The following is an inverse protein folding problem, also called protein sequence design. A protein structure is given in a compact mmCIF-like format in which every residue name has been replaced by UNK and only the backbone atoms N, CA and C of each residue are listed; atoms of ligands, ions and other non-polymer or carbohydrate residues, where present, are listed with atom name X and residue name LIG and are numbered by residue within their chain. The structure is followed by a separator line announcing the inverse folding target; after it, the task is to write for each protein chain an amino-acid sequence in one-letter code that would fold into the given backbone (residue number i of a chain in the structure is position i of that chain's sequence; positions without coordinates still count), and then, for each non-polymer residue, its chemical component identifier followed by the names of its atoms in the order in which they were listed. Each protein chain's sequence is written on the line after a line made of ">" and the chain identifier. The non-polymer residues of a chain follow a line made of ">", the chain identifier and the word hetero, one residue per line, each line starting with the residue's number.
data_IF_994195799548
#
_entry.id   IF_994195799548
#
_cell.length_a   1.000
_cell.length_b   1.000
_cell.length_c   1.000
_cell.angle_alpha   90.00
_cell.angle_beta   90.00
_cell.angle_gamma   90.00
#
_symmetry.space_group_name_H-M   'P 1'
#
loop_
_entity.id
_entity.type
_entity.pdbx_description
1 polymer ?
#
# COMPACT_ATOMS: atom_id res chain seq x y z
N UNK A 1 17.60 17.63 0.21
CA UNK A 1 17.94 18.73 -0.55
C UNK A 1 18.31 19.13 0.40
N UNK A 2 19.79 19.84 0.28
CA UNK A 2 20.35 21.23 1.11
C UNK A 2 20.90 22.25 -0.13
N UNK A 3 20.15 23.01 0.50
CA UNK A 3 20.62 24.76 -0.06
C UNK A 3 21.65 25.36 0.55
N UNK A 4 22.37 26.07 0.48
CA UNK A 4 23.12 26.95 1.10
C UNK A 4 22.69 28.36 1.23
N UNK A 5 21.58 28.80 2.14
CA UNK A 5 21.03 29.79 2.38
C UNK A 5 21.78 31.01 2.30
N UNK A 6 22.90 30.38 3.46
CA UNK A 6 23.34 31.83 4.04
C UNK A 6 25.18 30.97 4.17
N UNK A 7 25.64 32.26 4.63
CA UNK A 7 27.24 32.04 5.17
C UNK A 7 27.68 32.56 6.26
N UNK A 8 27.94 31.57 7.19
CA UNK A 8 27.96 32.31 8.67
C UNK A 8 29.67 33.23 8.76
N UNK A 9 29.56 33.79 10.38
CA UNK A 9 30.86 34.97 10.25
C UNK A 9 32.08 33.69 10.23
N UNK A 10 31.80 33.00 10.24
CA UNK A 10 33.16 32.39 10.17
C UNK A 10 33.60 32.13 8.59
N UNK A 11 32.38 32.11 7.91
CA UNK A 11 32.86 31.60 6.83
C UNK A 11 32.62 30.19 6.18
N UNK A 12 31.84 29.41 6.77
CA UNK A 12 31.05 28.22 6.92
C UNK A 12 30.04 28.45 5.99
N UNK A 13 29.07 27.61 5.06
CA UNK A 13 27.91 27.74 4.61
C UNK A 13 26.85 26.83 5.35
N UNK A 14 26.01 28.05 5.82
CA UNK A 14 25.00 27.24 6.57
C UNK A 14 24.05 26.59 5.52
N UNK A 15 23.71 25.37 5.82
CA UNK A 15 22.86 24.52 4.87
C UNK A 15 21.70 24.24 5.77
N UNK A 16 20.42 25.11 5.25
CA UNK A 16 19.27 24.46 5.39
C UNK A 16 18.73 23.54 4.88
N UNK A 17 18.37 22.78 5.61
CA UNK A 17 17.32 21.79 4.60
C UNK A 17 16.36 21.93 4.57
N UNK A 18 16.51 22.30 3.04
CA UNK A 18 14.71 22.99 2.42
C UNK A 18 13.29 21.63 2.35
N UNK A 19 13.92 20.65 3.08
CA UNK A 19 12.83 19.90 3.65
C UNK A 19 11.54 20.42 3.98
N UNK A 20 11.20 21.11 3.60
CA UNK A 20 10.05 21.11 3.75
C UNK A 20 8.79 19.58 3.53
N UNK A 21 9.51 18.86 2.62
CA UNK A 21 8.72 17.18 2.73
C UNK A 21 9.40 16.58 3.95
N UNK A 22 10.38 17.05 5.24
CA UNK A 22 10.11 16.06 6.31
C UNK A 22 9.17 16.52 7.23
N UNK A 23 8.55 17.71 7.22
CA UNK A 23 8.09 18.33 8.67
C UNK A 23 6.63 18.89 7.68
N UNK A 24 6.45 19.28 7.07
CA UNK A 24 4.71 19.17 6.33
C UNK A 24 4.06 18.52 6.89
N UNK A 25 3.85 18.76 7.67
CA UNK A 25 2.05 17.43 8.16
C UNK A 25 2.45 17.38 9.88
N UNK A 26 3.51 17.42 10.01
CA UNK A 26 4.43 16.50 11.55
C UNK A 26 3.41 16.96 12.80
N UNK A 27 3.09 18.18 12.79
CA UNK A 27 2.52 18.62 13.78
C UNK A 27 1.02 18.95 13.70
N UNK A 28 0.41 18.33 12.66
CA UNK A 28 -1.23 17.98 12.30
C UNK A 28 -1.42 16.60 12.94
N UNK A 29 -2.65 16.64 13.66
CA UNK A 29 -3.55 15.36 14.08
C UNK A 29 -3.87 15.22 12.70
N UNK A 30 -4.28 13.83 12.30
CA UNK A 30 -4.58 12.80 11.08
C UNK A 30 -4.94 12.01 11.78
N UNK A 31 -6.31 11.18 11.50
CA UNK A 31 -7.14 10.14 11.30
C UNK A 31 -6.95 9.14 10.24
N UNK A 32 -6.40 8.09 10.85
CA UNK A 32 -5.86 6.91 9.32
C UNK A 32 -7.81 5.92 9.74
N UNK A 33 -8.26 5.82 8.69
CA UNK A 33 -9.54 4.47 8.95
C UNK A 33 -8.96 3.34 7.26
N UNK A 34 -9.97 2.25 8.10
CA UNK A 34 -10.03 1.26 6.76
C UNK A 34 -10.75 0.12 7.06
N UNK A 35 -11.52 -0.10 6.32
CA UNK A 35 -12.45 -0.92 6.06
C UNK A 35 -12.32 -2.16 5.78
N UNK A 36 -12.65 -3.33 6.20
CA UNK A 36 -12.33 -4.56 5.71
C UNK A 36 -13.74 -6.05 5.44
N UNK A 37 -13.73 -6.06 3.91
CA UNK A 37 -15.28 -6.93 4.29
C UNK A 37 -14.93 -8.12 3.41
N UNK A 38 -15.36 -9.50 3.55
CA UNK A 38 -15.19 -10.78 3.12
C UNK A 38 -16.23 -11.49 2.86
N UNK A 39 -16.40 -12.66 2.15
CA UNK A 39 -17.54 -13.45 1.51
C UNK A 39 -16.84 -14.53 1.14
N UNK A 40 -17.09 -15.66 1.41
CA UNK A 40 -16.72 -17.15 1.10
C UNK A 40 -18.34 -17.98 0.85
N UNK A 41 -17.91 -18.55 0.16
CA UNK A 41 -18.84 -19.29 -0.14
C UNK A 41 -18.73 -20.79 -0.47
N UNK A 42 -19.18 -22.12 0.30
CA UNK A 42 -18.81 -23.81 -0.71
C UNK A 42 -19.23 -23.24 -2.21
N UNK A 43 -18.75 -23.81 -3.46
CA UNK A 43 -18.41 -24.05 -4.75
C UNK A 43 -17.94 -24.91 -5.18
N UNK A 44 -18.36 -25.50 -6.61
CA UNK A 44 -18.33 -26.71 -6.58
C UNK A 44 -16.83 -27.39 -6.89
N UNK A 45 -16.46 -28.47 -5.89
CA UNK A 45 -15.04 -29.35 -6.01
C UNK A 45 -14.44 -27.66 -5.23
N UNK A 46 -14.79 -27.54 -4.08
CA UNK A 46 -14.42 -26.68 -3.37
C UNK A 46 -14.55 -25.40 -2.59
N UNK A 47 -14.63 -23.89 -2.52
CA UNK A 47 -14.86 -22.79 -2.07
C UNK A 47 -14.26 -21.69 -3.17
N UNK A 48 -15.12 -20.93 -3.11
CA UNK A 48 -15.08 -19.58 -3.90
C UNK A 48 -14.87 -18.16 -2.56
N UNK A 49 -14.15 -17.40 -2.97
CA UNK A 49 -14.29 -16.01 -1.74
C UNK A 49 -14.12 -14.89 -2.61
N UNK A 50 -14.54 -13.83 -1.93
CA UNK A 50 -13.99 -12.32 -2.29
C UNK A 50 -13.79 -11.50 -0.89
N UNK A 51 -12.95 -10.69 -1.48
CA UNK A 51 -12.77 -9.90 -0.02
C UNK A 51 -12.29 -8.38 -0.94
N UNK A 52 -12.69 -7.63 -0.02
CA UNK A 52 -12.49 -6.12 -0.51
C UNK A 52 -11.75 -5.21 0.68
N UNK A 53 -11.04 -4.35 0.13
CA UNK A 53 -9.96 -3.62 1.17
C UNK A 53 -10.16 -2.50 0.76
N UNK A 54 -10.58 -0.84 2.29
CA UNK A 54 -10.48 0.52 1.84
C UNK A 54 -9.64 0.69 2.81
N UNK A 55 -8.58 2.32 3.06
CA UNK A 55 -8.25 2.85 3.09
C UNK A 55 -7.70 4.13 3.08
N UNK A 56 -8.00 4.55 4.31
CA UNK A 56 -8.30 6.33 3.64
C UNK A 56 -6.77 6.83 3.69
N UNK A 57 -6.84 8.35 3.07
CA UNK A 57 -5.66 8.86 3.01
C UNK A 57 -4.08 8.73 4.03
N UNK A 58 -4.49 8.70 5.25
CA UNK A 58 -3.90 9.16 6.39
C UNK A 58 -3.62 7.55 6.82
N UNK A 59 -4.25 6.37 6.46
CA UNK A 59 -4.36 4.79 6.94
C UNK A 59 -2.38 4.25 7.26
N UNK A 60 -2.49 4.02 8.47
CA UNK A 60 -1.23 3.07 8.79
C UNK A 60 -1.47 1.71 9.33
N UNK A 61 -1.21 0.92 8.81
CA UNK A 61 -1.50 -0.30 9.17
C UNK A 61 -0.12 -0.74 9.53
N UNK A 62 -0.47 -1.86 10.82
CA UNK A 62 0.98 -2.74 11.41
C UNK A 62 1.30 -4.01 10.49
N UNK A 63 1.54 -3.60 8.57
CA UNK A 63 1.78 -4.83 8.31
C UNK A 63 3.30 -4.72 7.58
N UNK A 64 4.04 -3.97 7.98
CA UNK A 64 5.95 -4.19 8.27
C UNK A 64 6.08 -5.52 8.63
N UNK A 65 6.64 -6.25 7.62
CA UNK A 65 7.50 -7.45 7.08
C UNK A 65 6.47 -8.57 6.47
N UNK A 66 5.14 -8.01 5.86
CA UNK A 66 4.38 -8.74 4.97
C UNK A 66 4.95 -9.08 3.38
N UNK A 67 4.92 -10.20 3.35
CA UNK A 67 6.09 -10.61 1.87
C UNK A 67 5.04 -11.04 0.65
N UNK A 68 4.15 -10.43 0.47
CA UNK A 68 3.18 -9.70 -0.50
C UNK A 68 4.68 -8.79 -1.94
N UNK A 69 4.24 -9.60 -2.77
CA UNK A 69 4.78 -9.04 -4.06
C UNK A 69 4.61 -7.62 -4.62
N UNK A 70 3.36 -6.92 -4.27
CA UNK A 70 2.83 -5.60 -4.62
C UNK A 70 2.80 -4.83 -3.40
N UNK A 71 2.87 -5.35 -2.36
CA UNK A 71 2.77 -5.13 -0.72
C UNK A 71 1.70 -5.60 -0.40
N UNK A 72 1.63 -5.01 1.18
CA UNK A 72 0.49 -5.79 1.85
C UNK A 72 -0.84 -5.38 1.67
N UNK A 73 -1.98 -5.91 1.29
CA UNK A 73 -3.70 -5.67 0.60
C UNK A 73 -4.32 -4.87 1.88
N UNK A 74 -3.80 -4.95 2.46
CA UNK A 74 -4.54 -4.15 4.18
C UNK A 74 -3.90 -2.97 4.26
N UNK A 75 -2.62 -2.68 3.47
CA UNK A 75 -2.17 -1.25 3.77
C UNK A 75 -2.31 -0.30 2.65
N UNK A 76 -2.79 -0.65 1.74
CA UNK A 76 -3.55 0.30 0.62
C UNK A 76 -4.46 1.74 1.00
N UNK A 77 -3.78 2.71 0.87
CA UNK A 77 -4.55 4.17 1.01
C UNK A 77 -5.39 3.91 -0.55
N UNK A 78 -6.66 3.40 -0.59
CA UNK A 78 -7.57 3.33 -1.92
C UNK A 78 -8.25 1.98 -1.55
N UNK A 79 -8.42 1.63 -2.87
CA UNK A 79 -9.12 0.23 -2.77
C UNK A 79 -7.98 -1.29 -3.06
N UNK A 80 -8.41 -2.36 -2.31
CA UNK A 80 -8.10 -3.46 -2.81
C UNK A 80 -9.15 -4.82 -3.43
N UNK A 81 -9.35 -5.19 -4.15
CA UNK A 81 -10.38 -5.96 -4.07
C UNK A 81 -9.61 -7.61 -4.62
N UNK A 82 -9.70 -8.29 -4.28
CA UNK A 82 -9.40 -10.15 -4.13
C UNK A 82 -10.55 -11.09 -4.34
N UNK A 83 -10.24 -11.72 -5.31
CA UNK A 83 -10.79 -13.24 -5.76
C UNK A 83 -10.46 -14.17 -5.67
N UNK A 84 -10.87 -15.56 -4.70
CA UNK A 84 -9.83 -16.96 -5.05
C UNK A 84 -10.98 -17.75 -5.21
N UNK A 85 -10.38 -18.86 -5.53
CA UNK A 85 -11.30 -20.40 -5.63
C UNK A 85 -10.27 -21.18 -4.86
N UNK A 86 -10.38 -21.90 -4.03
CA UNK A 86 -9.74 -23.23 -3.04
C UNK A 86 -10.88 -24.49 -4.22
N UNK A 87 -9.78 -25.29 -5.07
CA UNK A 87 -10.42 -26.46 -5.34
C UNK A 87 -10.06 -27.72 -4.51
N UNK A 88 -10.24 -28.40 -4.28
CA UNK A 88 -10.58 -29.41 -3.09
C UNK A 88 -10.05 -30.78 -3.79
N UNK A 89 -8.77 -30.83 -4.25
CA UNK A 89 -8.99 -32.42 -4.73
C UNK A 89 -8.45 -33.73 -4.08
N UNK A 90 -8.49 -33.60 -3.14
CA UNK A 90 -9.11 -35.11 -2.00
C UNK A 90 -8.74 -34.31 -0.52
N UNK A 91 -9.11 -34.85 0.50
CA UNK A 91 -9.07 -34.54 1.95
C UNK A 91 -8.19 -33.71 2.37
N UNK A 92 -6.85 -34.34 1.62
CA UNK A 92 -5.60 -34.05 2.02
C UNK A 92 -4.38 -32.83 0.91
N UNK A 93 -5.30 -32.32 0.24
CA UNK A 93 -5.17 -31.89 -1.04
C UNK A 93 -5.84 -30.70 -1.41
N UNK A 94 -5.68 -29.24 -1.36
CA UNK A 94 -6.08 -28.54 -2.39
C UNK A 94 -5.07 -27.90 -2.78
N UNK A 95 -5.80 -26.65 -3.77
CA UNK A 95 -4.93 -25.77 -4.88
C UNK A 95 -5.80 -24.34 -4.69
N UNK A 96 -5.64 -23.24 -3.65
CA UNK A 96 -5.91 -22.16 -4.18
C UNK A 96 -5.15 -21.17 -5.43
N UNK A 97 -6.29 -20.63 -5.86
CA UNK A 97 -5.78 -19.98 -7.26
C UNK A 97 -6.51 -18.46 -6.26
N UNK A 98 -5.75 -17.24 -6.66
CA UNK A 98 -5.87 -16.03 -5.77
C UNK A 98 -5.52 -14.80 -7.13
N UNK A 99 -6.51 -13.95 -7.16
CA UNK A 99 -5.98 -12.62 -7.96
C UNK A 99 -6.28 -11.20 -7.73
N UNK A 100 -5.28 -10.30 -6.88
CA UNK A 100 -5.84 -9.13 -6.10
C UNK A 100 -5.56 -7.84 -7.29
N UNK A 101 -6.64 -7.09 -7.15
CA UNK A 101 -6.82 -5.83 -7.81
C UNK A 101 -6.41 -4.79 -7.43
N UNK A 102 -5.51 -3.67 -6.98
CA UNK A 102 -4.88 -2.57 -6.27
C UNK A 102 -5.31 -1.36 -7.11
N UNK A 103 -6.02 -0.59 -6.59
CA UNK A 103 -6.25 0.59 -7.08
C UNK A 103 -5.77 2.02 -5.70
N UNK A 104 -4.34 2.78 -6.36
CA UNK A 104 -4.30 3.32 -5.02
C UNK A 104 -4.33 4.79 -5.14
N UNK A 105 -5.68 5.26 -4.39
CA UNK A 105 -6.15 6.61 -4.17
C UNK A 105 -4.61 7.91 -4.10
N UNK A 106 -3.70 7.29 -2.71
CA UNK A 106 -2.96 7.99 -2.02
C UNK A 106 -1.45 7.25 -2.32
N UNK A 107 -0.34 8.00 -2.20
CA UNK A 107 0.92 7.72 -2.13
C UNK A 107 1.50 7.04 -1.03
N UNK A 108 2.72 6.81 -0.67
CA UNK A 108 3.13 5.87 0.34
C UNK A 108 2.46 4.72 1.18
N UNK A 109 1.36 4.43 0.74
CA UNK A 109 0.66 2.83 1.00
C UNK A 109 1.54 2.31 1.89
N UNK A 110 1.60 2.03 3.56
CA UNK A 110 2.45 1.54 4.56
C UNK A 110 3.52 2.25 5.41
N UNK A 111 3.91 3.27 4.56
CA UNK A 111 4.72 4.34 5.23
C UNK A 111 4.07 5.09 6.05
N UNK A 112 4.44 5.09 7.38
CA UNK A 112 3.86 6.26 8.13
C UNK A 112 5.06 7.30 8.05
N UNK A 113 5.87 7.45 6.86
CA UNK A 113 6.56 8.63 6.77
C UNK A 113 6.64 9.09 5.34
N UNK A 114 6.35 10.80 5.15
CA UNK A 114 5.68 11.67 4.15
C UNK A 114 4.44 11.65 4.13
N UNK A 115 3.84 12.73 3.35
CA UNK A 115 2.88 13.22 3.69
C UNK A 115 1.87 12.45 2.29
N UNK A 116 1.25 11.61 2.38
CA UNK A 116 0.22 11.17 1.15
C UNK A 116 -0.34 12.71 0.41
N UNK A 117 -0.11 11.82 -0.94
CA UNK A 117 -0.36 12.74 -2.78
C UNK A 117 -1.49 12.07 -2.86
N UNK A 118 -2.16 12.81 -3.82
CA UNK A 118 -2.82 11.84 -4.62
C UNK A 118 -2.03 11.53 -6.13
N UNK A 119 -2.31 9.87 -6.49
CA UNK A 119 -1.49 9.49 -7.10
C UNK A 119 -1.61 9.98 -8.84
N UNK A 120 -2.88 10.34 -9.07
CA UNK A 120 -3.65 11.40 -10.31
C UNK A 120 -2.61 12.66 -10.18
N UNK A 121 -2.76 13.43 -9.28
CA UNK A 121 -1.79 14.82 -9.29
C UNK A 121 -0.20 14.61 -9.52
N UNK A 122 0.50 13.34 -8.78
CA UNK A 122 2.25 13.31 -9.23
C UNK A 122 2.05 12.62 -10.89
N UNK A 123 0.86 11.93 -10.97
CA UNK A 123 1.22 11.14 -12.56
C UNK A 123 1.05 12.79 -13.31
N UNK A 124 -0.09 13.47 -13.29
CA UNK A 124 0.06 14.62 -14.22
C UNK A 124 1.11 15.68 -14.12
N UNK A 125 2.32 15.62 -12.61
CA UNK A 125 3.24 16.62 -12.61
C UNK A 125 2.65 17.21 -11.91
N UNK A 126 1.38 17.64 -10.92
CA UNK A 126 1.42 18.33 -10.62
C UNK A 126 1.68 18.55 -9.03
N UNK A 127 2.22 17.60 -8.36
CA UNK A 127 2.63 17.24 -7.16
C UNK A 127 3.70 16.38 -7.43
N UNK A 128 4.88 16.83 -6.83
CA UNK A 128 6.00 15.67 -6.51
C UNK A 128 6.19 14.64 -5.43
N UNK A 129 7.08 13.53 -6.46
CA UNK A 129 7.08 12.52 -5.31
C UNK A 129 8.26 12.24 -5.46
N UNK A 130 9.20 11.66 -4.56
CA UNK A 130 10.52 11.20 -4.68
C UNK A 130 10.34 9.65 -4.94
N UNK A 131 9.36 9.17 -4.66
CA UNK A 131 9.19 7.36 -4.73
C UNK A 131 8.55 7.10 -5.85
N UNK A 132 8.41 6.17 -6.91
CA UNK A 132 7.62 6.03 -7.37
C UNK A 132 6.04 5.36 -7.15
N UNK A 133 5.69 6.30 -7.90
CA UNK A 133 3.97 6.14 -7.85
C UNK A 133 2.82 5.27 -8.56
N UNK A 134 2.65 4.13 -7.50
CA UNK A 134 1.88 3.19 -8.97
C UNK A 134 0.43 3.42 -8.61
N UNK A 135 -0.24 3.66 -9.79
CA UNK A 135 -1.62 4.12 -9.73
C UNK A 135 -2.43 2.36 -9.43
N UNK A 136 -2.37 1.65 -10.39
CA UNK A 136 -3.08 0.15 -10.76
C UNK A 136 -2.36 -0.83 -10.73
N UNK A 137 -2.10 -2.10 -9.55
CA UNK A 137 -1.94 -2.78 -10.06
C UNK A 137 -2.46 -4.45 -10.11
N UNK A 138 -1.92 -5.58 -10.82
CA UNK A 138 -2.31 -6.95 -10.70
C UNK A 138 -1.07 -8.26 -9.31
N UNK A 139 -1.83 -8.67 -8.67
CA UNK A 139 -1.56 -9.56 -7.87
C UNK A 139 -1.97 -10.93 -8.46
N UNK A 140 -1.30 -12.01 -9.12
CA UNK A 140 -1.98 -13.38 -9.51
C UNK A 140 -1.19 -14.68 -8.50
N UNK A 141 -1.48 -15.17 -7.47
CA UNK A 141 -1.19 -16.50 -6.93
C UNK A 141 -1.75 -17.47 -7.18
N UNK A 142 -0.96 -18.78 -6.86
CA UNK A 142 -1.46 -19.93 -7.10
C UNK A 142 -0.42 -20.74 -6.01
N UNK A 143 -1.11 -21.60 -5.37
CA UNK A 143 -0.38 -22.58 -4.28
C UNK A 143 -1.21 -23.71 -3.74
N UNK A 144 -0.48 -24.80 -3.85
CA UNK A 144 -0.70 -26.61 -3.37
C UNK A 144 -0.51 -26.51 -1.83
N UNK A 145 -1.16 -27.55 -1.43
CA UNK A 145 -1.20 -27.25 -0.15
C UNK A 145 -1.29 -28.79 0.15
N UNK A 146 -0.74 -29.88 0.64
CA UNK A 146 -0.58 -31.07 1.09
C UNK A 146 -0.13 -31.65 2.39
N UNK A 147 -1.14 -32.24 3.17
CA UNK A 147 -1.33 -32.72 4.46
C UNK A 147 -0.89 -34.14 4.63
N UNK A 148 -0.11 -34.98 4.90
CA UNK A 148 0.89 -35.70 5.30
C UNK A 148 -0.11 -36.26 6.58
#
# INVERSE_FOLDING_TARGET
>A
MFEVTAIDENGNPVLESTGEFVTDGLDEDHDGYSVYVGFQTPAPMGKFGVEYNWGSKYWTPFTQAQDDIVGSKLATRGHVGEAYYIFDVNPNMFIKVGALYYDYEYTGSGSPVGKPKKVEDVQDGKEFSMFPVIDTAWDINASLTVKF
#
